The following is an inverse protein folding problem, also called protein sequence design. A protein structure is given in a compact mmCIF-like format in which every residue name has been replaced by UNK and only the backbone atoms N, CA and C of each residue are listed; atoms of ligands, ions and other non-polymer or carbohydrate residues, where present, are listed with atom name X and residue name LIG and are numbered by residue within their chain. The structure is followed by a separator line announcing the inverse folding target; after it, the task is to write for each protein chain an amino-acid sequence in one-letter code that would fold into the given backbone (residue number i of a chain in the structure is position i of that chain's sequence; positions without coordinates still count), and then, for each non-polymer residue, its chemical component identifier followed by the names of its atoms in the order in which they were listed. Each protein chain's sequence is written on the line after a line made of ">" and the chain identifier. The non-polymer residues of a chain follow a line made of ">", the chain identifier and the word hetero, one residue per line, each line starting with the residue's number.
data_IF_675839580256
#
_entry.id   IF_675839580256
#
_cell.length_a   1.000
_cell.length_b   1.000
_cell.length_c   1.000
_cell.angle_alpha   90.00
_cell.angle_beta   90.00
_cell.angle_gamma   90.00
#
_symmetry.space_group_name_H-M   'P 1'
#
loop_
_entity.id
_entity.type
_entity.pdbx_description
1 polymer ?
#
# COMPACT_ATOMS: atom_id res chain seq x y z
N UNK A 1 5.18 -20.81 11.53
CA UNK A 1 6.20 -21.17 12.33
C UNK A 1 5.69 -20.13 13.79
N UNK A 2 5.02 -21.04 14.73
CA UNK A 2 4.21 -20.63 15.87
C UNK A 2 4.88 -20.43 17.24
N UNK A 3 6.20 -21.59 17.70
CA UNK A 3 7.04 -21.96 18.63
C UNK A 3 7.84 -21.83 17.83
N UNK A 4 9.13 -21.23 18.45
CA UNK A 4 10.29 -20.94 18.60
C UNK A 4 11.31 -20.99 19.51
N UNK A 5 12.90 -21.53 19.50
CA UNK A 5 13.99 -20.92 20.90
C UNK A 5 14.36 -19.75 19.50
N UNK A 6 14.10 -18.43 21.29
CA UNK A 6 14.83 -17.54 20.54
C UNK A 6 16.22 -17.42 20.06
N UNK A 7 17.27 -18.07 20.36
CA UNK A 7 18.12 -18.48 20.32
C UNK A 7 19.15 -19.40 18.99
N UNK A 8 17.60 -19.92 18.52
CA UNK A 8 18.00 -20.76 17.10
C UNK A 8 17.50 -19.80 16.07
N UNK A 9 16.66 -18.77 15.83
CA UNK A 9 16.10 -18.11 15.04
C UNK A 9 16.79 -16.90 14.97
N UNK A 10 16.28 -16.63 13.53
CA UNK A 10 16.62 -14.96 13.34
C UNK A 10 15.63 -14.43 12.37
N UNK A 11 15.01 -13.36 12.60
CA UNK A 11 13.91 -12.77 11.54
C UNK A 11 14.34 -12.45 10.06
N UNK A 12 13.91 -12.53 9.38
CA UNK A 12 14.68 -12.53 7.83
C UNK A 12 13.25 -12.00 6.92
N UNK A 13 12.95 -11.62 5.24
CA UNK A 13 11.95 -11.79 5.08
C UNK A 13 12.22 -9.96 4.74
N UNK A 14 11.52 -9.33 4.03
CA UNK A 14 10.87 -8.08 3.83
C UNK A 14 9.57 -7.41 3.86
N UNK A 15 9.64 -6.62 4.68
CA UNK A 15 8.06 -5.69 5.82
C UNK A 15 7.08 -5.73 4.58
N UNK A 16 6.30 -6.12 4.85
CA UNK A 16 5.40 -6.43 6.13
C UNK A 16 5.13 -8.30 5.76
N UNK A 17 6.29 -8.86 5.34
CA UNK A 17 6.19 -10.81 4.91
C UNK A 17 7.42 -10.86 5.63
N UNK A 18 7.86 -10.55 6.94
CA UNK A 18 8.63 -11.19 7.53
C UNK A 18 8.54 -12.03 8.27
N UNK A 19 9.52 -12.85 8.61
CA UNK A 19 9.73 -14.36 8.26
C UNK A 19 10.79 -14.73 9.91
N UNK A 20 9.84 -15.83 10.54
CA UNK A 20 11.21 -16.64 11.60
C UNK A 20 12.16 -17.35 10.77
N UNK A 21 13.42 -17.19 10.55
CA UNK A 21 14.43 -17.84 10.05
C UNK A 21 15.09 -19.23 11.21
N UNK A 22 14.63 -20.34 11.51
CA UNK A 22 14.56 -21.24 12.24
C UNK A 22 16.27 -22.49 11.86
N UNK A 23 17.39 -22.47 12.26
CA UNK A 23 18.39 -23.03 12.35
C UNK A 23 17.91 -24.40 13.11
N UNK A 24 17.75 -25.53 12.20
CA UNK A 24 17.29 -26.97 13.24
C UNK A 24 15.82 -27.30 12.10
N UNK A 25 15.85 -28.56 13.13
CA UNK A 25 14.32 -29.69 12.81
C UNK A 25 13.14 -28.66 13.04
N UNK A 26 12.37 -28.36 12.31
CA UNK A 26 10.87 -28.28 13.03
C UNK A 26 9.73 -29.10 12.95
N UNK A 27 8.96 -29.47 13.64
CA UNK A 27 8.09 -30.43 13.52
C UNK A 27 6.35 -29.38 13.62
N UNK A 28 5.36 -29.90 13.20
CA UNK A 28 3.83 -29.77 13.21
C UNK A 28 3.41 -29.89 14.77
N UNK A 29 3.18 -29.30 15.51
CA UNK A 29 2.41 -29.15 16.79
C UNK A 29 0.69 -29.91 16.34
N UNK A 30 0.13 -30.68 17.08
CA UNK A 30 -1.09 -31.11 17.00
C UNK A 30 -1.81 -30.12 18.02
N UNK A 31 -3.02 -29.48 17.07
CA UNK A 31 -4.29 -28.39 17.81
C UNK A 31 -3.88 -26.77 16.67
N UNK A 32 -5.29 -26.50 16.68
CA UNK A 32 -5.29 -25.13 15.94
C UNK A 32 -5.23 -24.12 16.87
N UNK A 33 -4.78 -22.83 16.33
CA UNK A 33 -4.22 -21.55 17.45
C UNK A 33 -5.33 -20.49 16.99
N UNK A 34 -6.31 -20.27 17.42
CA UNK A 34 -7.58 -19.42 17.09
C UNK A 34 -7.01 -17.90 17.00
N UNK A 35 -6.46 -17.47 15.60
CA UNK A 35 -6.29 -15.95 15.20
C UNK A 35 -7.73 -14.93 15.06
N UNK A 36 -7.71 -14.37 15.93
CA UNK A 36 -9.05 -13.24 15.97
C UNK A 36 -7.58 -12.01 15.42
N UNK A 37 -7.47 -11.72 13.96
CA UNK A 37 -7.08 -10.78 13.22
C UNK A 37 -7.61 -9.21 13.53
N UNK A 38 -8.98 -9.30 13.34
CA UNK A 38 -9.80 -7.80 14.04
C UNK A 38 -11.01 -8.50 15.00
N UNK A 39 -11.41 -7.63 15.18
CA UNK A 39 -13.08 -7.95 16.21
C UNK A 39 -14.49 -7.02 15.50
N UNK A 40 -13.90 -5.69 14.80
CA UNK A 40 -14.91 -4.72 14.07
C UNK A 40 -14.49 -4.47 12.72
N UNK A 41 -15.22 -4.73 12.08
CA UNK A 41 -15.19 -3.69 10.74
C UNK A 41 -14.11 -2.62 10.94
N UNK A 42 -14.58 -2.08 12.03
CA UNK A 42 -13.76 -0.69 12.29
C UNK A 42 -12.47 -0.67 12.10
N UNK A 43 -11.67 -1.74 12.62
CA UNK A 43 -10.53 -2.65 13.12
C UNK A 43 -9.65 -2.82 11.57
N UNK A 44 -10.91 -3.40 10.99
CA UNK A 44 -10.53 -4.28 9.85
C UNK A 44 -9.99 -3.04 8.87
N UNK A 45 -10.88 -2.02 8.67
CA UNK A 45 -10.33 -0.85 7.65
C UNK A 45 -9.36 0.10 8.43
N UNK A 46 -9.15 0.26 9.66
CA UNK A 46 -7.92 1.00 10.17
C UNK A 46 -6.62 0.47 9.71
N UNK A 47 -6.37 -1.38 10.03
CA UNK A 47 -5.69 -2.17 9.74
C UNK A 47 -5.54 -2.14 7.95
N UNK A 48 -6.64 -1.92 7.33
CA UNK A 48 -6.24 -2.57 6.03
C UNK A 48 -6.08 -0.81 5.05
N UNK A 49 -6.31 0.19 6.03
CA UNK A 49 -5.55 1.40 5.40
C UNK A 49 -4.14 1.67 5.24
N UNK A 50 -3.30 0.87 6.94
CA UNK A 50 -2.02 0.60 7.03
C UNK A 50 -1.25 -0.49 5.98
N UNK A 51 -1.69 -1.36 5.71
CA UNK A 51 -1.65 -2.56 4.97
C UNK A 51 -1.21 -1.91 3.53
N UNK A 52 -2.26 -0.98 2.88
CA UNK A 52 -2.57 -0.58 1.65
C UNK A 52 -1.40 0.42 1.56
N UNK A 53 -0.88 1.16 2.68
CA UNK A 53 0.07 2.15 2.41
C UNK A 53 1.05 1.48 1.93
N UNK A 54 1.61 0.10 3.44
CA UNK A 54 2.56 -0.72 2.92
C UNK A 54 2.94 -0.77 1.47
N UNK A 55 2.07 -1.60 1.18
CA UNK A 55 2.03 -2.38 -0.14
C UNK A 55 2.36 -1.27 -0.79
N UNK A 56 1.32 -0.05 -1.23
CA UNK A 56 1.89 0.77 -1.98
C UNK A 56 3.29 1.49 -2.22
N UNK A 57 4.04 1.17 -1.12
CA UNK A 57 5.18 2.14 -0.66
C UNK A 57 6.02 0.84 -1.68
N UNK A 58 6.20 -0.05 -1.34
CA UNK A 58 6.89 -1.37 -2.08
C UNK A 58 6.09 -1.57 -3.40
N UNK A 59 5.10 -1.36 -3.87
CA UNK A 59 5.04 -1.26 -5.25
C UNK A 59 5.32 -0.25 -5.83
N UNK A 60 5.56 1.41 -5.46
CA UNK A 60 6.41 2.23 -6.33
C UNK A 60 7.66 2.16 -5.71
N UNK A 61 8.34 1.66 -5.00
CA UNK A 61 9.92 0.91 -4.61
C UNK A 61 10.09 0.14 -6.26
N UNK A 62 9.03 -0.67 -6.40
CA UNK A 62 9.38 -1.85 -7.55
C UNK A 62 8.92 -1.11 -9.08
N UNK A 63 9.24 0.37 -8.99
CA UNK A 63 8.33 1.40 -10.14
C UNK A 63 6.91 1.03 -10.54
N UNK A 64 6.57 0.27 -10.10
CA UNK A 64 4.98 0.35 -10.55
C UNK A 64 4.05 1.80 -10.53
N UNK A 65 3.53 1.53 -11.60
CA UNK A 65 2.88 2.74 -12.56
C UNK A 65 0.99 2.21 -11.68
N UNK A 66 0.45 3.45 -11.40
CA UNK A 66 -1.14 3.12 -11.35
C UNK A 66 -1.79 4.06 -12.69
N UNK A 67 -2.38 3.66 -13.64
CA UNK A 67 -3.39 4.69 -14.16
C UNK A 67 -5.04 4.26 -13.88
N UNK A 68 -5.75 4.90 -14.42
CA UNK A 68 -7.36 4.91 -14.48
C UNK A 68 -7.57 2.97 -14.46
N UNK A 69 -7.07 2.79 -15.32
CA UNK A 69 -7.38 1.04 -15.61
C UNK A 69 -6.63 0.17 -14.72
N UNK A 70 -5.96 0.26 -14.36
CA UNK A 70 -5.06 -0.16 -12.74
C UNK A 70 -6.28 -0.07 -11.66
N UNK A 71 -6.45 0.89 -11.75
CA UNK A 71 -7.78 1.29 -10.44
C UNK A 71 -8.65 1.07 -10.73
N UNK A 72 -9.06 0.73 -11.76
CA UNK A 72 -10.64 0.13 -11.96
C UNK A 72 -10.61 -1.27 -12.06
N UNK A 73 -9.87 -1.95 -12.54
CA UNK A 73 -9.48 -2.93 -12.68
C UNK A 73 -9.25 -4.38 -11.84
N UNK A 74 -8.29 -3.77 -11.58
CA UNK A 74 -7.49 -4.50 -10.60
C UNK A 74 -8.75 -4.65 -8.83
N UNK A 75 -9.17 -3.85 -8.48
CA UNK A 75 -10.03 -4.14 -7.14
C UNK A 75 -11.14 -4.94 -8.00
N UNK A 76 -11.92 -4.85 -8.70
CA UNK A 76 -12.75 -6.17 -9.42
C UNK A 76 -12.29 -7.30 -9.38
N UNK A 77 -11.61 -7.59 -10.28
CA UNK A 77 -10.65 -8.88 -10.63
C UNK A 77 -10.35 -9.26 -8.84
N UNK A 78 -9.46 -8.79 -8.03
CA UNK A 78 -9.22 -9.21 -6.30
C UNK A 78 -11.18 -9.76 -5.74
N UNK A 79 -11.73 -8.62 -5.82
CA UNK A 79 -13.37 -8.66 -5.72
C UNK A 79 -13.42 -10.17 -6.37
N UNK A 80 -13.41 -10.46 -7.88
CA UNK A 80 -14.13 -11.58 -8.39
C UNK A 80 -13.10 -12.94 -7.28
N UNK A 81 -12.31 -12.86 -7.89
CA UNK A 81 -11.46 -13.88 -6.87
C UNK A 81 -11.53 -14.16 -5.75
N UNK A 82 -12.13 -13.36 -4.91
CA UNK A 82 -11.79 -14.04 -3.37
C UNK A 82 -13.71 -14.22 -3.11
N UNK A 83 -14.52 -13.47 -4.06
CA UNK A 83 -16.09 -14.40 -3.97
C UNK A 83 -16.30 -15.52 -4.78
N UNK A 84 -15.64 -15.77 -6.02
CA UNK A 84 -15.75 -17.16 -6.97
C UNK A 84 -14.81 -17.94 -6.90
N UNK A 85 -13.65 -17.40 -6.88
CA UNK A 85 -12.83 -18.57 -7.15
C UNK A 85 -11.86 -18.94 -5.77
N UNK A 86 -12.22 -18.19 -4.16
CA UNK A 86 -11.96 -18.45 -3.50
C UNK A 86 -13.32 -19.04 -2.70
N UNK A 87 -14.44 -19.53 -3.36
CA UNK A 87 -15.75 -19.58 -3.04
C UNK A 87 -16.46 -18.60 -2.01
N UNK A 88 -16.28 -17.68 -1.75
CA UNK A 88 -16.67 -17.08 -0.42
C UNK A 88 -18.47 -16.27 -0.74
N UNK A 89 -18.72 -16.68 -1.85
CA UNK A 89 -20.29 -17.11 -1.87
C UNK A 89 -20.58 -18.20 -1.14
N UNK A 90 -19.95 -19.26 -0.94
CA UNK A 90 -20.18 -20.25 0.25
C UNK A 90 -20.89 -19.80 1.72
N UNK A 91 -20.02 -18.84 1.66
CA UNK A 91 -19.99 -18.46 2.91
C UNK A 91 -20.90 -17.59 3.39
N UNK A 92 -22.16 -17.12 1.81
CA UNK A 92 -23.15 -15.41 2.59
C UNK A 92 -22.76 -14.55 2.48
N UNK A 93 -23.28 -13.76 3.37
CA UNK A 93 -23.19 -12.01 3.47
C UNK A 93 -21.86 -12.17 3.69
N UNK A 94 -20.81 -13.11 4.84
CA UNK A 94 -19.90 -12.45 5.55
C UNK A 94 -18.73 -12.86 4.15
N UNK A 95 -18.73 -14.13 3.35
CA UNK A 95 -18.04 -13.73 2.11
C UNK A 95 -17.97 -13.10 1.26
N UNK A 96 -19.06 -12.42 0.86
CA UNK A 96 -19.41 -11.26 0.03
C UNK A 96 -18.46 -9.96 0.85
N UNK A 97 -18.69 -9.39 2.34
CA UNK A 97 -18.06 -8.41 2.67
C UNK A 97 -16.78 -8.64 2.55
N UNK A 98 -16.41 -9.68 2.68
CA UNK A 98 -15.04 -10.15 2.79
C UNK A 98 -14.40 -9.44 1.08
N UNK A 99 -15.12 -10.31 0.70
CA UNK A 99 -14.30 -9.68 -1.12
C UNK A 99 -14.64 -8.51 -1.75
N UNK A 100 -15.58 -7.97 -0.94
CA UNK A 100 -15.47 -6.05 -1.07
C UNK A 100 -14.58 -5.43 -0.47
N UNK A 101 -14.13 -5.94 0.90
CA UNK A 101 -13.13 -5.06 1.69
C UNK A 101 -11.62 -5.53 0.52
N UNK A 102 -11.70 -6.69 0.43
CA UNK A 102 -10.17 -7.13 -0.38
C UNK A 102 -10.42 -6.55 -1.82
N UNK A 103 -11.32 -6.51 -2.50
CA UNK A 103 -11.49 -4.99 -3.51
C UNK A 103 -11.12 -3.84 -3.13
N UNK A 104 -11.72 -3.16 -2.19
CA UNK A 104 -11.26 -1.78 -1.36
C UNK A 104 -9.99 -1.90 -1.03
N UNK A 105 -9.44 -3.33 -0.62
CA UNK A 105 -7.53 -2.81 -0.08
C UNK A 105 -7.40 -2.34 -1.16
N UNK A 106 -7.14 -2.93 -2.83
CA UNK A 106 -6.86 -3.34 -3.80
C UNK A 106 -6.89 -1.90 -4.18
N UNK A 107 -8.29 -1.25 -4.49
CA UNK A 107 -8.39 0.03 -4.51
C UNK A 107 -7.52 1.16 -4.45
N UNK A 108 -7.69 0.99 -3.08
CA UNK A 108 -6.84 2.23 -2.18
C UNK A 108 -4.97 1.82 -2.00
N UNK A 109 -4.86 0.73 -2.42
CA UNK A 109 -3.05 0.55 -2.77
C UNK A 109 -3.01 0.76 -3.94
N UNK A 110 -3.85 1.05 -5.21
CA UNK A 110 -3.39 1.43 -6.37
C UNK A 110 -4.13 3.22 -6.48
N UNK A 111 -5.13 3.56 -5.37
CA UNK A 111 -5.52 5.03 -5.64
C UNK A 111 -3.93 5.85 -4.52
N UNK A 112 -3.40 5.39 -3.99
CA UNK A 112 -1.72 5.62 -2.83
C UNK A 112 -0.85 5.63 -4.22
N UNK A 113 -0.84 5.11 -5.02
CA UNK A 113 0.32 4.71 -5.97
C UNK A 113 0.36 6.28 -6.84
N UNK A 114 -1.24 6.63 -7.54
CA UNK A 114 -1.63 7.39 -8.22
C UNK A 114 -1.57 8.53 -7.78
N UNK A 115 -1.76 8.99 -6.47
CA UNK A 115 -1.83 9.66 -5.79
C UNK A 115 -0.63 10.65 -5.16
N UNK A 116 0.58 9.37 -5.05
CA UNK A 116 1.95 9.53 -5.01
C UNK A 116 2.16 10.35 -6.05
N UNK A 117 2.03 9.66 -7.58
CA UNK A 117 2.65 10.57 -8.66
C UNK A 117 1.52 11.76 -9.02
N UNK A 118 0.50 11.97 -9.07
CA UNK A 118 -0.25 13.17 -9.14
C UNK A 118 0.66 14.18 -8.72
N UNK A 119 0.58 13.96 -6.92
CA UNK A 119 1.41 14.98 -5.74
C UNK A 119 2.97 15.46 -6.54
N UNK A 120 4.05 14.50 -7.25
CA UNK A 120 5.00 14.93 -7.65
C UNK A 120 4.77 15.59 -8.99
N UNK A 121 4.19 15.35 -9.82
CA UNK A 121 3.53 16.12 -10.96
C UNK A 121 3.78 17.52 -10.89
N UNK A 122 2.29 17.63 -9.67
CA UNK A 122 2.09 19.08 -9.25
C UNK A 122 3.17 20.00 -8.72
N UNK A 123 4.03 19.06 -8.06
CA UNK A 123 5.00 20.12 -7.36
C UNK A 123 6.40 20.40 -8.66
N UNK A 124 6.59 19.19 -9.44
CA UNK A 124 6.94 19.57 -10.80
C UNK A 124 6.33 21.26 -11.61
N UNK A 125 5.30 21.00 -11.79
CA UNK A 125 4.38 22.35 -12.60
C UNK A 125 4.89 23.34 -11.56
N UNK A 126 4.56 23.12 -9.89
CA UNK A 126 4.55 24.39 -9.71
C UNK A 126 6.23 25.06 -9.55
N UNK A 127 7.02 23.69 -9.42
CA UNK A 127 8.48 24.37 -9.57
C UNK A 127 9.14 25.47 -11.08
N UNK A 128 8.14 24.09 -11.99
CA UNK A 128 8.64 25.25 -13.45
C UNK A 128 7.75 26.47 -13.17
N UNK A 129 7.06 26.95 -12.73
CA UNK A 129 6.12 27.94 -12.91
C UNK A 129 6.92 29.21 -11.80
N UNK A 130 7.38 28.60 -10.57
CA UNK A 130 8.20 29.81 -9.78
C UNK A 130 9.55 30.03 -10.48
N UNK A 131 10.30 29.03 -11.16
CA UNK A 131 11.24 29.22 -11.89
C UNK A 131 11.27 30.36 -13.25
N UNK A 132 9.92 30.29 -14.08
CA UNK A 132 9.59 30.80 -14.62
C UNK A 132 9.21 32.69 -14.04
N UNK A 133 8.95 32.77 -12.97
CA UNK A 133 8.85 33.73 -12.39
C UNK A 133 10.13 34.45 -12.05
N UNK A 134 11.00 33.84 -11.64
CA UNK A 134 12.46 34.29 -10.87
C UNK A 134 13.23 34.81 -12.28
N UNK A 135 13.28 33.86 -13.01
CA UNK A 135 13.86 34.41 -14.68
C UNK A 135 13.15 35.26 -15.46
N UNK A 136 12.00 35.60 -15.29
CA UNK A 136 11.16 36.53 -15.79
C UNK A 136 11.28 37.83 -15.28
N UNK A 137 11.52 38.20 -13.70
CA UNK A 137 11.04 39.36 -13.16
C UNK A 137 12.35 40.20 -14.18
N UNK A 138 12.33 41.40 -14.45
CA UNK A 138 13.06 42.41 -14.86
C UNK A 138 14.31 42.95 -14.06
N UNK A 139 15.66 42.71 -13.62
CA UNK A 139 16.43 43.17 -13.23
C UNK A 139 15.66 44.35 -12.46
N UNK A 140 15.72 44.42 -10.74
CA UNK A 140 15.60 45.71 -10.29
C UNK A 140 16.54 46.67 -10.67
N UNK A 141 16.01 47.73 -11.52
CA UNK A 141 16.58 48.93 -12.17
C UNK A 141 18.11 48.91 -11.05
N UNK A 142 18.97 49.48 -11.57
CA UNK A 142 20.18 50.33 -10.69
C UNK A 142 19.97 51.38 -10.75
N UNK A 143 18.74 52.17 -9.86
CA UNK A 143 18.73 53.46 -9.79
C UNK A 143 20.15 53.86 -9.57
N UNK A 144 21.16 54.44 -10.77
CA UNK A 144 21.78 55.24 -10.64
C UNK A 144 21.55 57.08 -10.29
N UNK A 145 21.82 57.15 -8.41
CA UNK A 145 21.51 58.17 -8.30
C UNK A 145 22.85 59.50 -8.87
N UNK A 146 22.64 60.08 -9.63
CA UNK A 146 23.33 61.16 -9.89
C UNK A 146 22.74 62.67 -9.91
N UNK A 147 23.26 63.46 -9.35
CA UNK A 147 22.80 64.99 -9.00
C UNK A 147 22.44 64.62 -7.33
#
# INVERSE_FOLDING_TARGET
>A
LRLFRKNCTEWGGVDPHEKPIVSGRTEMLAGEILHYTYRTIDEQFVRLNNHSTVAAREELARGTDAGLISLLTKPLVRMIKFYVFKRGYREGMPGLVVAMIEGYYTFMKYAKIWGHRFQAEQERILAEEEAKIVNGAPAAGSRNKKD
#
